data_IF_663136162447
#
_entry.id   IF_663136162447
#
_cell.length_a   1.000
_cell.length_b   1.000
_cell.length_c   1.000
_cell.angle_alpha   90.00
_cell.angle_beta   90.00
_cell.angle_gamma   90.00
#
_symmetry.space_group_name_H-M   'P 1'
#
loop_
_entity.id
_entity.type
_entity.pdbx_description
1 polymer ?
#
# COMPACT_ATOMS: atom_id res chain seq x y z
N UNK A 1 -5.24 8.92 -26.38
CA UNK A 1 -4.32 8.82 -25.94
C UNK A 1 -3.92 7.12 -26.30
N UNK A 2 -3.21 6.97 -26.38
CA UNK A 2 -2.37 5.90 -27.18
C UNK A 2 -1.88 5.71 -25.79
N UNK A 3 -1.86 4.46 -25.32
CA UNK A 3 -1.36 3.64 -24.43
C UNK A 3 -0.08 2.70 -25.24
N UNK A 4 1.07 4.04 -24.83
CA UNK A 4 2.32 3.05 -25.64
C UNK A 4 3.70 2.65 -24.83
N UNK A 5 3.92 1.85 -24.97
CA UNK A 5 5.48 1.37 -24.10
C UNK A 5 5.15 1.33 -22.14
N UNK A 6 4.22 0.17 -21.94
CA UNK A 6 3.53 -0.47 -20.86
C UNK A 6 4.82 -1.80 -20.68
N UNK A 7 5.64 -1.52 -19.71
CA UNK A 7 6.30 -2.61 -19.56
C UNK A 7 6.30 -3.22 -18.31
N UNK A 8 6.07 -2.54 -17.74
CA UNK A 8 5.86 -3.11 -16.01
C UNK A 8 5.03 -1.91 -15.22
N UNK A 9 4.54 -2.42 -13.50
CA UNK A 9 3.62 -2.25 -12.93
C UNK A 9 3.89 -0.73 -12.45
N UNK A 10 5.12 -0.63 -12.60
CA UNK A 10 5.40 1.06 -12.42
C UNK A 10 5.06 2.41 -13.25
N UNK A 11 5.39 1.77 -14.82
CA UNK A 11 4.77 2.53 -16.15
C UNK A 11 2.95 3.09 -15.79
N UNK A 12 2.48 1.60 -15.47
CA UNK A 12 0.98 1.76 -14.83
C UNK A 12 0.64 2.51 -14.45
N UNK A 13 1.21 2.75 -12.61
CA UNK A 13 1.07 3.90 -11.78
C UNK A 13 1.06 5.57 -11.90
N UNK A 14 2.52 5.38 -12.64
CA UNK A 14 2.54 6.78 -13.10
C UNK A 14 1.80 7.14 -14.56
N UNK A 15 1.50 6.12 -16.17
CA UNK A 15 0.53 6.77 -16.86
C UNK A 15 -0.70 6.91 -16.24
N UNK A 16 -1.10 6.03 -15.77
CA UNK A 16 -2.70 6.20 -15.02
C UNK A 16 -2.63 7.27 -14.19
N UNK A 17 -1.95 8.03 -13.40
CA UNK A 17 -1.90 8.96 -12.37
C UNK A 17 -1.95 10.07 -13.11
N UNK A 18 -1.47 10.25 -14.41
CA UNK A 18 -1.66 11.24 -15.83
C UNK A 18 -2.86 11.36 -16.29
N UNK A 19 -4.08 10.54 -15.78
CA UNK A 19 -5.54 10.87 -15.62
C UNK A 19 -5.84 12.19 -15.04
N UNK A 20 -5.38 12.54 -13.40
CA UNK A 20 -5.75 13.97 -13.04
C UNK A 20 -6.60 13.32 -12.04
N UNK A 21 -7.81 14.29 -11.91
CA UNK A 21 -8.57 14.23 -11.14
C UNK A 21 -9.83 13.11 -11.29
N UNK A 22 -9.64 12.56 -12.28
CA UNK A 22 -10.74 11.58 -12.46
C UNK A 22 -10.70 10.40 -11.62
N UNK A 23 -11.61 10.22 -11.09
CA UNK A 23 -12.12 8.77 -10.22
C UNK A 23 -11.29 7.60 -10.68
N UNK A 24 -10.23 7.32 -9.87
CA UNK A 24 -9.83 5.86 -9.58
C UNK A 24 -10.93 4.72 -9.10
N UNK A 25 -10.74 4.69 -7.89
CA UNK A 25 -11.81 3.99 -6.74
C UNK A 25 -13.10 4.69 -5.81
N UNK A 26 -13.72 4.37 -5.91
CA UNK A 26 -15.09 4.52 -4.53
C UNK A 26 -15.57 3.71 -3.83
N UNK A 27 -15.40 3.62 -2.53
CA UNK A 27 -15.80 2.84 -1.89
C UNK A 27 -17.37 3.40 -0.72
N UNK A 28 -18.12 2.33 -0.54
CA UNK A 28 -19.15 3.51 0.65
C UNK A 28 -18.75 3.07 1.81
N UNK A 29 -18.71 4.07 2.47
CA UNK A 29 -18.54 4.13 4.46
C UNK A 29 -19.04 4.30 4.93
N UNK A 30 -20.16 3.49 5.34
CA UNK A 30 -21.29 4.17 6.20
C UNK A 30 -22.51 4.36 4.93
N UNK A 31 -22.72 5.71 5.04
CA UNK A 31 -24.08 6.21 4.36
C UNK A 31 -23.30 6.99 3.32
N UNK A 32 -21.74 7.29 3.26
CA UNK A 32 -21.21 8.09 2.12
C UNK A 32 -20.12 7.30 1.49
N UNK A 33 -19.96 8.06 -0.09
CA UNK A 33 -18.73 7.23 -0.67
C UNK A 33 -17.36 8.56 -0.35
N UNK A 34 -16.66 7.30 -0.21
CA UNK A 34 -15.72 8.00 -0.35
C UNK A 34 -14.87 7.81 -1.90
N UNK A 35 -14.44 8.29 -2.43
CA UNK A 35 -13.53 8.52 -3.80
C UNK A 35 -11.69 8.88 -3.36
N UNK A 36 -11.32 8.13 -4.61
CA UNK A 36 -9.99 8.92 -5.05
C UNK A 36 -9.84 9.15 -6.34
N UNK A 37 -8.94 10.38 -6.33
CA UNK A 37 -7.99 9.95 -8.24
C UNK A 37 -7.35 9.47 -8.55
N UNK A 38 -6.91 9.71 -9.57
CA UNK A 38 -5.65 8.88 -9.79
C UNK A 38 -4.84 9.79 -10.10
N UNK A 39 -4.81 10.82 -9.82
CA UNK A 39 -3.49 11.91 -9.01
C UNK A 39 -3.12 11.11 -7.45
N UNK A 40 -4.30 11.27 -6.93
CA UNK A 40 -3.94 10.64 -5.18
C UNK A 40 -3.29 8.89 -5.06
N UNK A 41 -4.29 8.02 -6.33
CA UNK A 41 -3.96 7.28 -5.90
C UNK A 41 -2.00 7.04 -6.19
N UNK A 42 -1.96 7.57 -6.94
CA UNK A 42 0.04 7.94 -7.79
C UNK A 42 0.90 8.11 -6.81
N UNK A 43 0.09 9.39 -5.80
CA UNK A 43 0.81 9.96 -4.40
C UNK A 43 0.74 8.96 -3.72
N UNK A 44 -0.30 8.72 -3.41
CA UNK A 44 -0.26 7.06 -2.20
C UNK A 44 0.43 6.44 -2.56
N UNK A 45 0.63 5.51 -3.91
CA UNK A 45 1.13 4.72 -3.88
C UNK A 45 2.74 4.72 -3.83
N UNK A 46 3.31 5.77 -4.50
CA UNK A 46 4.38 6.19 -4.45
C UNK A 46 4.82 6.48 -2.87
N UNK A 47 4.44 6.84 -2.23
CA UNK A 47 4.41 7.11 -0.42
C UNK A 47 4.64 6.17 0.09
N UNK A 48 3.57 5.10 -0.25
CA UNK A 48 3.83 4.15 0.61
C UNK A 48 5.00 3.00 0.25
N UNK A 49 5.20 2.81 -1.19
CA UNK A 49 6.33 1.73 -1.83
C UNK A 49 7.51 2.72 -1.23
N UNK A 50 7.39 3.81 -1.33
CA UNK A 50 8.87 4.52 -0.28
C UNK A 50 9.22 4.34 1.45
N UNK A 51 7.80 4.11 1.71
CA UNK A 51 8.19 3.75 3.25
C UNK A 51 8.29 2.42 3.10
N UNK A 52 7.60 1.29 2.60
CA UNK A 52 8.15 -0.25 3.03
C UNK A 52 9.52 0.08 2.35
N UNK A 53 10.25 0.52 1.84
CA UNK A 53 11.72 0.85 1.65
C UNK A 53 12.55 0.71 2.47
N UNK A 54 12.17 2.24 3.25
CA UNK A 54 12.85 2.57 4.60
C UNK A 54 12.47 1.22 5.69
N UNK A 55 12.09 0.47 5.55
CA UNK A 55 11.48 -0.87 6.68
C UNK A 55 12.42 -1.74 6.27
N UNK A 56 13.04 -1.71 5.01
CA UNK A 56 14.26 -2.79 4.39
C UNK A 56 13.74 -3.56 3.60
N UNK A 57 12.16 -3.16 2.83
CA UNK A 57 11.63 -4.29 2.06
C UNK A 57 12.23 -3.97 1.01
N UNK A 58 13.15 -4.80 -0.07
CA UNK A 58 13.30 -4.42 -0.97
C UNK A 58 12.83 -5.23 -2.20
N UNK A 59 13.04 -4.77 -3.73
CA UNK A 59 12.82 -5.68 -4.76
C UNK A 59 12.43 -7.32 -4.59
N UNK A 60 11.72 -7.83 -4.99
CA UNK A 60 11.76 -8.87 -4.94
C UNK A 60 10.98 -9.61 -3.41
N UNK A 61 11.01 -8.85 -2.37
CA UNK A 61 10.01 -9.27 -1.24
C UNK A 61 8.99 -9.18 -1.23
N UNK A 62 8.44 -10.37 -0.63
CA UNK A 62 7.02 -10.58 -0.43
C UNK A 62 7.06 -10.05 0.81
N UNK A 63 5.06 -9.29 0.49
CA UNK A 63 4.07 -8.69 1.53
C UNK A 63 3.25 -9.41 1.55
N UNK A 64 2.34 -9.61 2.74
CA UNK A 64 0.95 -9.83 2.88
C UNK A 64 0.32 -9.32 2.94
N UNK A 65 -1.05 -9.45 2.40
CA UNK A 65 -2.20 -8.57 2.47
C UNK A 65 -3.62 -9.19 2.62
N UNK A 66 -4.42 -9.18 4.09
CA UNK A 66 -4.87 -10.10 4.82
C UNK A 66 -6.20 -8.44 5.52
N UNK A 67 -7.25 -8.14 4.38
CA UNK A 67 -7.95 -7.27 4.80
C UNK A 67 -9.51 -7.45 3.88
N UNK A 68 -10.21 -6.99 4.00
CA UNK A 68 -11.77 -6.99 3.47
C UNK A 68 -11.45 -5.86 2.16
N UNK A 69 -12.53 -5.42 1.46
CA UNK A 69 -12.15 -5.13 0.24
C UNK A 69 -12.42 -3.34 0.86
N UNK A 70 -11.46 -2.53 0.69
CA UNK A 70 -11.60 -1.28 1.15
C UNK A 70 -10.57 -0.13 -0.13
N UNK A 71 -10.33 0.95 -0.08
CA UNK A 71 -9.35 1.56 -1.21
C UNK A 71 -7.72 1.69 -0.87
N UNK A 72 -7.72 1.34 0.37
CA UNK A 72 -6.35 1.12 1.12
C UNK A 72 -5.73 0.04 0.64
N UNK A 73 -6.33 -1.40 0.28
CA UNK A 73 -6.47 -2.42 -0.24
C UNK A 73 -5.71 -2.44 -1.26
N UNK A 74 -6.33 -1.33 -2.42
CA UNK A 74 -6.19 -1.68 -3.47
C UNK A 74 -4.50 -0.75 -3.74
N UNK A 75 -4.71 0.40 -2.35
CA UNK A 75 -3.50 1.54 -2.62
C UNK A 75 -2.40 0.49 -1.97
N UNK A 76 -2.27 -0.39 -0.99
CA UNK A 76 -1.11 -1.09 -0.61
C UNK A 76 -0.78 -2.59 -1.79
N UNK A 77 -1.66 -3.22 -2.48
CA UNK A 77 -1.63 -4.21 -3.56
C UNK A 77 -0.54 -2.98 -4.54
N UNK A 78 -0.74 -1.61 -5.11
CA UNK A 78 -0.57 -1.08 -6.32
C UNK A 78 0.78 -0.78 -5.85
N UNK A 79 1.08 -0.08 -4.61
CA UNK A 79 2.63 0.01 -3.52
C UNK A 79 3.71 -1.51 -3.32
N UNK A 80 2.95 -2.58 -3.27
CA UNK A 80 4.08 -3.69 -3.61
C UNK A 80 4.55 -3.57 -5.01
N UNK A 81 3.65 -3.93 -5.70
CA UNK A 81 3.96 -4.40 -7.11
C UNK A 81 4.53 -3.08 -7.74
N UNK A 82 4.50 -1.39 -7.66
CA UNK A 82 5.40 -0.51 -7.90
C UNK A 82 6.73 -0.31 -7.76
N UNK A 83 7.07 -1.07 -6.22
CA UNK A 83 8.23 -1.34 -5.79
C UNK A 83 8.74 -2.38 -6.36
N UNK A 84 8.22 -2.86 -7.17
CA UNK A 84 8.74 -4.83 -7.61
C UNK A 84 8.99 -5.20 -6.81
N UNK A 85 8.00 -5.69 -6.24
CA UNK A 85 7.84 -6.28 -4.65
C UNK A 85 6.73 -7.43 -5.00
N UNK A 86 6.72 -8.56 -4.36
CA UNK A 86 5.54 -9.52 -4.51
C UNK A 86 4.22 -9.46 -3.47
N UNK A 87 3.10 -9.29 -3.65
CA UNK A 87 1.47 -9.34 -3.72
C UNK A 87 1.66 -10.67 -2.83
N UNK A 88 1.29 -11.22 -1.49
CA UNK A 88 0.67 -12.31 -1.54
C UNK A 88 -0.73 -12.31 -0.61
N UNK A 89 -1.83 -12.30 -1.37
CA UNK A 89 -3.09 -12.23 -0.82
C UNK A 89 -3.27 -13.06 0.31
N UNK A 90 -4.31 -13.23 1.35
CA UNK A 90 -4.70 -14.31 2.23
C UNK A 90 -5.74 -14.21 2.10
N UNK A 91 -6.44 -15.04 2.71
CA UNK A 91 -7.74 -15.41 2.59
C UNK A 91 -8.47 -15.10 4.03
N UNK A 92 -8.91 -14.33 4.65
CA UNK A 92 -9.67 -14.00 5.14
C UNK A 92 -10.90 -15.10 6.22
N UNK A 93 -10.99 -16.18 5.75
CA UNK A 93 -12.12 -17.06 5.62
C UNK A 93 -10.93 -18.37 6.15
N UNK A 94 -9.22 -18.57 6.22
CA UNK A 94 -9.04 -19.00 6.54
C UNK A 94 -8.43 -18.29 8.34
N UNK A 95 -7.83 -19.68 8.84
CA UNK A 95 -7.60 -19.45 10.57
C UNK A 95 -6.29 -18.93 10.72
N UNK A 96 -6.24 -18.91 11.99
CA UNK A 96 -4.99 -18.18 12.01
C UNK A 96 -3.54 -19.00 11.87
N UNK A 97 -3.80 -20.25 12.16
CA UNK A 97 -2.99 -21.64 12.04
C UNK A 97 -2.08 -21.47 10.20
N UNK A 98 -2.80 -21.21 9.57
CA UNK A 98 -3.08 -21.40 8.45
C UNK A 98 -2.45 -20.18 7.85
N UNK A 99 -2.92 -18.98 8.21
CA UNK A 99 -2.42 -17.84 7.93
C UNK A 99 -0.98 -17.85 7.77
N UNK A 100 -0.97 -17.71 9.34
CA UNK A 100 0.83 -17.94 9.84
C UNK A 100 1.47 -18.75 9.05
N UNK A 101 1.32 -20.18 8.89
CA UNK A 101 2.13 -21.26 8.04
C UNK A 101 2.28 -20.68 6.69
N UNK A 102 1.60 -19.98 5.49
CA UNK A 102 1.19 -19.81 4.22
C UNK A 102 2.40 -18.94 4.51
N UNK A 103 2.18 -17.55 5.35
CA UNK A 103 2.73 -16.15 5.93
C UNK A 103 4.79 -16.90 5.38
N UNK A 104 5.01 -17.49 6.68
CA UNK A 104 5.82 -18.64 6.64
C UNK A 104 6.55 -19.16 5.95
N UNK A 105 5.69 -19.71 4.90
CA UNK A 105 5.76 -20.94 3.52
C UNK A 105 6.68 -19.47 2.47
N UNK A 106 5.44 -18.36 2.83
CA UNK A 106 5.69 -17.65 1.04
C UNK A 106 7.25 -16.67 1.96
N UNK A 107 7.44 -16.51 2.82
CA UNK A 107 8.78 -15.68 4.09
C UNK A 107 8.13 -14.30 3.33
N UNK A 108 7.09 -13.90 3.81
CA UNK A 108 6.68 -12.76 4.02
C UNK A 108 7.46 -11.65 4.96
N UNK A 109 7.88 -10.72 4.52
CA UNK A 109 8.61 -10.11 5.65
C UNK A 109 7.78 -8.56 6.20
N UNK A 110 6.26 -8.78 5.67
CA UNK A 110 5.66 -7.63 5.99
C UNK A 110 4.06 -8.05 5.66
N UNK A 111 3.34 -7.21 6.59
CA UNK A 111 1.88 -7.78 6.11
C UNK A 111 0.73 -6.50 6.58
N UNK A 112 -0.26 -6.33 5.46
CA UNK A 112 -0.94 -5.01 5.66
C UNK A 112 -2.22 -5.98 6.05
N UNK A 113 -2.53 -5.28 6.98
CA UNK A 113 -3.90 -6.08 7.84
C UNK A 113 -4.98 -4.84 7.94
N UNK A 114 -6.18 -5.35 8.65
CA UNK A 114 -7.17 -4.53 9.38
C UNK A 114 -7.12 -4.69 10.63
N UNK A 115 -7.51 -3.95 11.70
CA UNK A 115 -7.44 -4.56 13.34
C UNK A 115 -8.45 -5.35 13.34
N UNK A 116 -9.42 -5.94 12.78
CA UNK A 116 -10.50 -6.99 13.42
C UNK A 116 -9.61 -8.31 12.58
N UNK A 117 -8.58 -8.07 11.74
CA UNK A 117 -7.26 -9.30 11.49
C UNK A 117 -5.91 -9.49 11.98
N UNK A 118 -6.05 -8.86 12.67
CA UNK A 118 -4.60 -8.17 13.55
C UNK A 118 -3.95 -9.48 14.59
N UNK A 119 -4.90 -10.03 15.45
CA UNK A 119 -4.50 -10.99 16.23
C UNK A 119 -4.12 -12.41 15.16
N UNK A 120 -4.77 -12.57 14.24
CA UNK A 120 -4.30 -13.39 12.82
C UNK A 120 -2.70 -13.67 11.95
N UNK A 121 -2.32 -12.09 12.34
CA UNK A 121 -1.23 -12.10 11.91
C UNK A 121 -0.06 -11.20 13.23
N UNK A 122 -0.44 -11.17 14.07
CA UNK A 122 0.42 -10.14 15.32
C UNK A 122 1.68 -11.58 15.26
N UNK A 123 1.29 -12.80 15.47
CA UNK A 123 2.10 -13.93 15.78
C UNK A 123 3.07 -14.35 14.82
N UNK A 124 3.35 -13.76 13.63
CA UNK A 124 4.35 -13.77 12.79
C UNK A 124 5.75 -13.19 12.66
N UNK A 125 5.55 -11.90 14.05
CA UNK A 125 7.01 -11.37 14.28
C UNK A 125 8.03 -10.44 13.38
N UNK A 126 7.15 -10.02 12.31
CA UNK A 126 7.30 -8.88 11.33
C UNK A 126 6.40 -7.82 11.10
N UNK A 127 6.38 -6.55 11.05
CA UNK A 127 6.04 -5.53 10.59
C UNK A 127 4.85 -5.75 10.04
N UNK A 128 3.65 -5.30 10.89
CA UNK A 128 2.30 -5.49 10.89
C UNK A 128 1.62 -3.75 10.80
N UNK A 129 0.94 -3.80 9.59
CA UNK A 129 0.62 -2.30 8.80
C UNK A 129 -1.03 -2.26 9.03
N UNK A 130 -1.85 -1.85 9.52
CA UNK A 130 -2.69 -1.75 9.46
C UNK A 130 -3.79 -0.44 8.84
N UNK A 131 -4.46 -0.91 7.46
CA UNK A 131 -5.60 -0.18 6.99
C UNK A 131 -6.34 0.89 6.99
N UNK A 132 -7.06 0.15 8.47
CA UNK A 132 -7.94 0.85 9.03
C UNK A 132 -7.06 1.83 10.43
N UNK A 133 -6.06 2.09 9.69
CA UNK A 133 -5.38 3.62 11.11
C UNK A 133 -5.37 2.85 12.72
N UNK A 134 -5.02 1.78 12.75
CA UNK A 134 -5.40 1.55 14.53
C UNK A 134 -4.11 1.85 14.92
N UNK A 135 -3.12 0.30 14.97
CA UNK A 135 -1.71 -0.08 15.76
C UNK A 135 -1.64 -1.70 15.37
N UNK A 136 -0.43 -1.57 14.78
CA UNK A 136 1.22 -0.84 15.63
C UNK A 136 1.45 0.04 14.39
N UNK A 137 1.23 -0.37 13.15
CA UNK A 137 1.79 0.88 12.06
C UNK A 137 0.48 1.79 11.38
N UNK A 138 -0.28 2.75 11.37
CA UNK A 138 -1.26 3.22 10.90
C UNK A 138 -1.04 3.29 9.03
N UNK A 139 -1.86 2.90 8.42
CA UNK A 139 -1.55 3.08 6.92
C UNK A 139 -1.00 4.72 6.53
N UNK A 140 -2.30 5.73 7.47
CA UNK A 140 -1.76 7.38 7.62
C UNK A 140 -0.35 7.06 7.84
N UNK A 141 0.10 7.04 8.82
CA UNK A 141 1.50 7.48 9.69
C UNK A 141 2.37 6.52 8.09
N UNK A 142 2.32 5.50 7.67
CA UNK A 142 2.98 5.04 7.10
C UNK A 142 3.12 5.76 5.43
N UNK A 143 1.97 6.39 4.79
CA UNK A 143 2.03 7.43 3.93
C UNK A 143 2.81 9.17 4.24
N UNK A 144 2.61 9.55 5.44
CA UNK A 144 3.34 10.60 5.85
C UNK A 144 4.90 10.41 5.93
N UNK A 145 5.17 9.38 6.53
CA UNK A 145 6.50 8.73 6.60
C UNK A 145 7.37 8.39 4.96
N UNK A 146 6.69 8.02 4.05
CA UNK A 146 6.98 8.09 2.67
C UNK A 146 6.60 9.27 2.09
N UNK A 147 6.16 10.03 2.49
CA UNK A 147 5.93 11.34 1.79
C UNK A 147 7.26 12.27 2.04
N UNK A 148 7.52 12.17 3.60
CA UNK A 148 8.54 12.68 4.03
C UNK A 148 9.69 12.42 3.25
N UNK A 149 10.14 11.12 3.01
CA UNK A 149 10.88 10.58 2.00
C UNK A 149 11.49 11.03 1.29
N UNK A 150 10.50 11.15 0.18
CA UNK A 150 10.12 11.54 -1.23
C UNK A 150 10.30 12.88 -1.12
N UNK A 151 10.37 13.50 -0.68
CA UNK A 151 10.59 14.99 -0.63
C UNK A 151 12.13 15.19 -0.13
N UNK A 152 12.73 14.11 0.95
CA UNK A 152 14.44 14.90 0.85
C UNK A 152 14.25 14.03 -0.14
N UNK A 153 14.09 13.27 -0.58
CA UNK A 153 14.96 12.42 -2.06
C UNK A 153 14.88 13.35 -3.35
N UNK A 154 14.02 14.59 -3.23
CA UNK A 154 13.97 15.54 -4.35
C UNK A 154 12.83 14.81 -5.08
N UNK A 155 12.50 13.80 -5.01
CA UNK A 155 10.70 13.23 -5.66
C UNK A 155 9.38 14.13 -5.93
N UNK A 156 9.45 14.56 -4.95
CA UNK A 156 8.17 15.49 -4.55
C UNK A 156 8.56 16.92 -4.33
N UNK A 157 8.49 18.04 -5.11
CA UNK A 157 8.69 19.58 -4.89
C UNK A 157 7.87 19.61 -3.19
N UNK A 158 8.92 20.10 -2.60
CA UNK A 158 8.32 21.06 -1.39
C UNK A 158 8.03 22.59 -1.88
N UNK A 159 6.96 22.42 -2.30
CA UNK A 159 6.42 24.09 -1.91
C UNK A 159 6.91 24.78 -0.44
N UNK A 160 8.00 25.62 -0.59
CA UNK A 160 8.41 26.64 -0.03
C UNK A 160 7.45 27.93 -0.16
N UNK A 161 6.71 27.81 0.98
CA UNK A 161 5.39 28.83 0.90
C UNK A 161 6.50 29.92 1.56
N UNK A 162 7.05 31.09 0.95
CA UNK A 162 7.71 32.13 2.10
C UNK A 162 6.43 32.88 2.36
N UNK A 163 7.10 32.86 4.00
CA UNK A 163 6.56 33.79 4.91
C UNK A 163 6.54 35.09 4.67
#
# INVERSE_FOLDING_TARGET
MKIENVRDFRSVVNIAGDRGDRVFLMEKRGKEFQKITYAEMRHLVRSLSEFLFSLGINKGDKIGILATNRIEWGIAYLSIVYGGRIAVPLDPQLKEEEILTLMKIAEVKAVFTTERFFERVSGAGIPVITLDDTHPIKFSEAIEKGETLLKWNGEIKVEVNPD
#
